data_IF_955911536434
#
_entry.id   IF_955911536434
#
_cell.length_a   1.000
_cell.length_b   1.000
_cell.length_c   1.000
_cell.angle_alpha   90.00
_cell.angle_beta   90.00
_cell.angle_gamma   90.00
#
_symmetry.space_group_name_H-M   'P 1'
#
loop_
_entity.id
_entity.type
_entity.pdbx_description
1 polymer ?
#
# COMPACT_ATOMS: atom_id res chain seq x y z
N UNK A 1 0.61 22.37 -11.00
CA UNK A 1 0.17 20.40 -10.54
C UNK A 1 1.45 19.91 -10.53
N UNK A 2 1.43 18.87 -9.44
CA UNK A 2 2.39 17.72 -9.35
C UNK A 2 2.26 16.94 -10.24
N UNK A 3 2.97 16.51 -11.48
CA UNK A 3 2.64 15.53 -12.36
C UNK A 3 4.04 14.39 -12.09
N UNK A 4 4.40 13.11 -11.60
CA UNK A 4 4.53 11.96 -11.41
C UNK A 4 4.76 11.26 -12.81
N UNK A 5 5.85 11.06 -13.71
CA UNK A 5 5.89 10.62 -15.26
C UNK A 5 5.98 9.10 -15.31
N UNK A 6 5.93 8.69 -13.75
CA UNK A 6 5.85 6.95 -14.10
C UNK A 6 7.03 6.12 -14.91
N UNK A 7 8.29 6.57 -15.48
CA UNK A 7 8.24 6.10 -16.50
C UNK A 7 8.96 4.61 -16.71
N UNK A 8 8.84 3.23 -17.15
CA UNK A 8 8.81 1.56 -17.02
C UNK A 8 10.15 1.72 -16.56
N UNK A 9 11.48 2.55 -17.01
CA UNK A 9 12.74 2.11 -16.89
C UNK A 9 12.96 2.30 -14.87
N UNK A 10 12.07 3.00 -14.27
CA UNK A 10 12.18 3.40 -12.89
C UNK A 10 10.88 2.81 -11.83
N UNK A 11 9.79 2.54 -12.66
CA UNK A 11 8.76 2.06 -11.79
C UNK A 11 7.97 1.05 -12.61
N UNK A 12 7.68 -0.02 -12.15
CA UNK A 12 7.19 -1.06 -12.22
C UNK A 12 5.91 -1.26 -11.73
N UNK A 13 4.30 -1.18 -12.91
CA UNK A 13 3.21 -0.91 -12.60
C UNK A 13 2.58 -2.38 -12.12
N UNK A 14 2.08 -2.89 -11.54
CA UNK A 14 1.48 -3.52 -10.98
C UNK A 14 -0.24 -3.80 -11.56
N UNK A 15 -1.01 -4.33 -12.47
CA UNK A 15 -2.50 -4.36 -12.58
C UNK A 15 -2.95 -4.45 -10.86
N UNK A 16 -3.94 -4.08 -11.03
CA UNK A 16 -5.03 -4.59 -10.16
C UNK A 16 -6.58 -4.87 -10.44
N UNK A 17 -6.93 -6.17 -9.87
CA UNK A 17 -8.21 -6.23 -10.18
C UNK A 17 -9.84 -5.24 -10.06
N UNK A 18 -10.72 -5.02 -11.00
CA UNK A 18 -11.19 -3.88 -10.66
C UNK A 18 -12.00 -3.88 -8.95
N UNK A 19 -12.07 -4.53 -8.64
CA UNK A 19 -12.84 -4.82 -7.28
C UNK A 19 -11.61 -4.21 -6.66
N UNK A 20 -10.65 -3.50 -6.69
CA UNK A 20 -9.19 -2.71 -6.03
C UNK A 20 -9.83 -1.24 -5.93
N UNK A 21 -10.70 -0.98 -7.21
CA UNK A 21 -11.10 0.32 -7.19
C UNK A 21 -11.68 0.88 -6.61
N UNK A 22 -12.80 0.30 -6.11
CA UNK A 22 -14.30 0.52 -5.19
C UNK A 22 -13.40 0.43 -3.75
N UNK A 23 -12.42 -0.31 -2.90
CA UNK A 23 -11.96 -0.39 -2.04
C UNK A 23 -10.86 0.68 -1.96
N UNK A 24 -10.35 1.68 -2.86
CA UNK A 24 -9.51 2.49 -2.83
C UNK A 24 -9.95 3.84 -2.67
N UNK A 25 -10.93 3.98 -3.26
CA UNK A 25 -11.94 5.02 -3.17
C UNK A 25 -12.39 5.00 -1.82
N UNK A 26 -12.95 3.87 -1.71
CA UNK A 26 -13.38 3.79 0.18
C UNK A 26 -12.74 4.14 1.30
N UNK A 27 -11.14 3.65 0.86
CA UNK A 27 -10.39 3.29 1.81
C UNK A 27 -9.81 5.14 2.08
N UNK A 28 -9.67 5.39 0.99
CA UNK A 28 -9.13 7.02 0.84
C UNK A 28 -10.02 8.17 1.06
N UNK A 29 -10.86 7.56 1.70
CA UNK A 29 -12.41 9.04 2.04
C UNK A 29 -12.36 8.72 3.44
N UNK A 30 -12.05 7.33 3.86
CA UNK A 30 -11.80 7.16 5.33
C UNK A 30 -10.51 8.06 5.85
N UNK A 31 -9.50 7.72 5.12
CA UNK A 31 -8.19 8.20 5.80
C UNK A 31 -7.79 9.38 4.69
N UNK A 32 -8.50 10.07 4.24
CA UNK A 32 -8.32 11.64 4.06
C UNK A 32 -8.03 12.27 4.86
N UNK A 33 -6.99 12.78 5.19
CA UNK A 33 -6.18 13.46 6.15
C UNK A 33 -6.25 13.45 7.97
N UNK A 34 -5.69 12.03 7.88
CA UNK A 34 -5.13 11.15 8.32
C UNK A 34 -3.27 11.35 8.55
N UNK A 35 -2.67 11.33 8.92
CA UNK A 35 -1.20 12.07 8.93
C UNK A 35 -0.65 10.94 8.86
N UNK A 36 0.90 10.67 8.29
CA UNK A 36 1.20 9.66 7.63
C UNK A 36 2.19 9.09 9.03
N UNK A 37 2.56 7.58 8.61
CA UNK A 37 2.74 7.15 9.61
C UNK A 37 4.20 7.39 9.35
N UNK A 38 5.51 8.00 9.38
CA UNK A 38 6.50 7.66 9.52
C UNK A 38 7.20 6.83 10.72
N UNK A 39 6.84 6.57 11.86
CA UNK A 39 7.01 5.13 13.00
C UNK A 39 6.52 4.42 12.43
N UNK A 40 5.51 3.98 11.53
CA UNK A 40 4.79 2.80 11.30
C UNK A 40 5.96 2.63 9.67
N UNK A 41 6.61 3.66 9.09
CA UNK A 41 7.01 2.89 7.94
C UNK A 41 8.67 2.70 7.61
N UNK A 42 9.44 2.97 8.94
CA UNK A 42 10.72 2.69 9.79
C UNK A 42 10.08 1.10 10.64
N UNK A 43 9.21 0.84 11.29
CA UNK A 43 8.54 -0.13 11.62
C UNK A 43 8.17 -1.17 10.92
N UNK A 44 8.32 -1.02 9.71
CA UNK A 44 8.02 -1.75 8.69
C UNK A 44 9.61 -3.06 8.17
N UNK A 45 10.62 -1.75 8.58
CA UNK A 45 12.18 -2.98 8.96
C UNK A 45 12.31 -3.91 9.76
N UNK A 46 11.41 -3.22 11.22
CA UNK A 46 11.67 -3.15 12.51
C UNK A 46 10.50 -4.36 13.15
N UNK A 47 9.40 -5.21 12.25
CA UNK A 47 8.27 -5.26 12.26
C UNK A 47 7.70 -5.15 13.83
N UNK A 48 7.79 -3.67 14.25
CA UNK A 48 6.65 -3.17 15.26
C UNK A 48 4.97 -3.37 14.86
N UNK A 49 4.10 -3.10 15.91
CA UNK A 49 2.98 -3.25 15.44
C UNK A 49 2.53 -1.87 15.37
N UNK A 50 1.43 -1.75 14.21
CA UNK A 50 1.03 -0.25 13.79
C UNK A 50 -0.29 0.26 14.78
N UNK A 51 -0.01 1.67 14.90
CA UNK A 51 -0.69 2.22 15.23
C UNK A 51 -2.27 2.60 14.96
N UNK A 52 -3.39 2.27 15.11
CA UNK A 52 -4.63 2.39 14.45
C UNK A 52 -4.83 3.81 14.08
N UNK A 53 -4.47 5.01 14.32
CA UNK A 53 -4.37 5.69 13.51
C UNK A 53 -3.45 6.69 12.82
N UNK A 54 -2.45 6.19 11.82
CA UNK A 54 -1.62 6.39 11.02
C UNK A 54 -1.60 5.54 9.72
N UNK A 55 -1.01 5.58 8.91
CA UNK A 55 -1.28 5.10 7.82
C UNK A 55 0.10 5.16 6.88
N UNK A 56 0.70 4.19 6.49
CA UNK A 56 1.85 4.30 5.18
C UNK A 56 2.39 3.35 4.28
N UNK A 57 2.56 3.39 3.49
CA UNK A 57 2.45 3.14 1.86
C UNK A 57 2.29 1.62 1.22
N UNK A 58 3.16 0.57 2.39
CA UNK A 58 2.23 -0.94 1.68
C UNK A 58 0.87 -1.15 2.87
N UNK A 59 0.83 -0.74 3.68
CA UNK A 59 -0.27 -0.79 4.47
C UNK A 59 -1.60 -0.41 3.76
N UNK A 60 -1.74 0.46 3.51
CA UNK A 60 -2.69 1.20 2.59
C UNK A 60 -2.88 0.40 1.64
N UNK A 61 -1.41 -0.15 0.79
CA UNK A 61 -1.65 -1.03 -0.41
C UNK A 61 -2.64 -2.20 -0.20
N UNK A 62 -1.82 -3.17 0.59
CA UNK A 62 -2.55 -4.03 1.58
C UNK A 62 -4.00 -4.07 1.77
N UNK A 63 -4.27 -2.92 2.73
CA UNK A 63 -6.03 -3.07 3.08
C UNK A 63 -6.72 -3.36 1.40
N UNK A 64 -6.01 -2.13 1.06
CA UNK A 64 -6.90 -2.29 -0.42
C UNK A 64 -7.14 -3.49 -1.11
N UNK A 65 -6.14 -4.48 -1.27
CA UNK A 65 -5.91 -5.59 -1.67
C UNK A 65 -6.88 -6.61 -0.56
N UNK A 66 -7.58 -6.39 0.65
CA UNK A 66 -8.22 -7.55 1.43
C UNK A 66 -7.35 -7.70 2.35
N UNK A 67 -5.57 -7.96 2.71
CA UNK A 67 -4.86 -8.70 2.95
C UNK A 67 -5.31 -8.09 4.54
N UNK A 68 -5.61 -8.79 5.66
CA UNK A 68 -5.25 -8.76 7.05
C UNK A 68 -3.96 -8.74 6.90
N UNK A 69 -3.58 -7.89 8.25
CA UNK A 69 -2.25 -7.87 8.79
C UNK A 69 -1.39 -7.16 7.85
N UNK A 70 -1.86 -5.99 6.89
CA UNK A 70 -0.86 -5.53 5.97
C UNK A 70 0.43 -5.12 6.65
N UNK A 71 0.65 -4.48 7.92
CA UNK A 71 2.07 -4.13 8.70
C UNK A 71 2.96 -5.13 8.48
N UNK A 72 2.60 -6.90 7.93
CA UNK A 72 3.77 -7.06 7.69
C UNK A 72 4.44 -7.30 6.91
N UNK A 73 4.15 -6.80 5.81
CA UNK A 73 4.50 -6.58 4.33
C UNK A 73 5.08 -5.44 3.65
N UNK A 74 6.47 -5.99 3.01
CA UNK A 74 7.25 -4.64 2.79
C UNK A 74 6.96 -3.94 1.47
N UNK A 75 6.65 -2.82 0.43
CA UNK A 75 6.31 -3.18 -1.05
C UNK A 75 6.85 -3.78 -1.49
N UNK A 76 8.07 -4.43 -1.39
CA UNK A 76 8.58 -5.43 -2.53
C UNK A 76 7.63 -6.97 -2.49
N UNK A 77 7.31 -7.09 -0.93
CA UNK A 77 6.75 -8.37 -0.58
C UNK A 77 5.10 -8.24 -1.28
N UNK A 78 4.66 -7.66 -1.25
CA UNK A 78 3.07 -6.88 -2.01
C UNK A 78 3.11 -7.21 -3.68
N UNK A 79 4.36 -6.43 -3.73
CA UNK A 79 4.89 -6.30 -5.29
C UNK A 79 5.22 -8.11 -5.80
N UNK A 80 5.90 -9.27 -4.83
CA UNK A 80 5.81 -10.67 -5.82
C UNK A 80 4.58 -11.40 -5.16
N UNK A 81 3.82 -11.01 -4.26
CA UNK A 81 2.49 -12.08 -4.37
C UNK A 81 1.80 -11.32 -5.40
N UNK A 82 1.43 -10.26 -5.74
CA UNK A 82 0.40 -10.12 -6.76
C UNK A 82 1.16 -10.59 -8.16
N UNK A 83 2.52 -10.45 -8.54
CA UNK A 83 3.27 -11.01 -9.64
C UNK A 83 3.24 -12.54 -9.74
N UNK A 84 2.80 -12.68 -8.49
CA UNK A 84 2.69 -14.45 -8.54
C UNK A 84 1.21 -14.88 -8.84
N UNK A 85 0.06 -13.96 -8.48
CA UNK A 85 -1.19 -14.19 -8.86
C UNK A 85 -2.10 -14.08 -10.69
N UNK A 86 -1.33 -12.95 -11.17
CA UNK A 86 -1.17 -12.78 -12.56
C UNK A 86 -0.22 -13.47 -13.61
N UNK A 87 -0.25 -14.11 -13.17
CA UNK A 87 -0.16 -15.89 -13.86
C UNK A 87 -0.89 -17.02 -13.91
#
# INVERSE_FOLDING_TARGET
MKVMPLPSEKWDLIPLPPSAHSSVVCLYAQTRGCRYDWMGAVGTVFRLTQSKNRWFCSEFCATVMGITEGWRFSPGDLAAIFRREAV
#
